data_IF_331546203565
#
_entry.id   IF_331546203565
#
_cell.length_a   1.000
_cell.length_b   1.000
_cell.length_c   1.000
_cell.angle_alpha   90.00
_cell.angle_beta   90.00
_cell.angle_gamma   90.00
#
_symmetry.space_group_name_H-M   'P 1'
#
loop_
_entity.id
_entity.type
_entity.pdbx_description
1 polymer ?
#
# COMPACT_ATOMS: atom_id res chain seq x y z
N UNK A 1 -16.99 24.72 -13.55
CA UNK A 1 -16.07 24.54 -12.59
C UNK A 1 -15.91 23.10 -11.67
N UNK A 2 -15.69 22.06 -12.72
CA UNK A 2 -15.06 21.13 -12.26
C UNK A 2 -14.29 20.98 -10.96
N UNK A 3 -14.34 20.68 -9.95
CA UNK A 3 -12.93 21.02 -8.91
C UNK A 3 -12.40 19.35 -8.99
N UNK A 4 -11.62 19.04 -10.14
CA UNK A 4 -10.72 17.90 -9.67
C UNK A 4 -10.93 17.43 -8.12
N UNK A 5 -11.89 16.62 -7.65
CA UNK A 5 -11.76 16.05 -5.81
C UNK A 5 -10.51 15.33 -5.82
N UNK A 6 -9.83 15.76 -5.43
CA UNK A 6 -8.41 14.84 -5.07
C UNK A 6 -9.06 13.79 -3.96
N UNK A 7 -9.59 12.80 -4.30
CA UNK A 7 -9.70 11.85 -3.59
C UNK A 7 -8.79 10.15 -3.40
N UNK A 8 -9.09 9.59 -1.92
CA UNK A 8 -8.10 8.27 -2.36
C UNK A 8 -8.35 7.27 -3.08
N UNK A 9 -9.68 7.43 -4.17
CA UNK A 9 -9.84 6.17 -5.09
C UNK A 9 -8.91 7.13 -6.46
N UNK A 10 -8.68 7.67 -6.68
CA UNK A 10 -8.15 8.64 -7.27
C UNK A 10 -6.42 8.48 -7.80
N UNK A 11 -5.69 8.61 -6.54
CA UNK A 11 -4.44 8.31 -6.04
C UNK A 11 -4.71 7.06 -6.05
N UNK A 12 -4.95 5.71 -5.57
CA UNK A 12 -5.35 4.34 -6.05
C UNK A 12 -5.49 4.14 -7.82
N UNK A 13 -5.79 4.75 -8.48
CA UNK A 13 -6.11 4.70 -9.68
C UNK A 13 -4.82 5.07 -10.70
N UNK A 14 -4.21 6.78 -10.12
CA UNK A 14 -3.04 6.90 -10.85
C UNK A 14 -1.97 6.12 -10.47
N UNK A 15 -1.28 5.95 -8.77
CA UNK A 15 -0.47 4.75 -8.71
C UNK A 15 -0.59 3.41 -9.27
N UNK A 16 -1.74 2.92 -9.38
CA UNK A 16 -1.53 1.77 -10.32
C UNK A 16 -1.51 1.91 -11.64
N UNK A 17 -1.88 3.01 -12.59
CA UNK A 17 -1.13 3.50 -13.97
C UNK A 17 0.15 3.88 -13.94
N UNK A 18 0.84 4.31 -12.73
CA UNK A 18 2.42 4.70 -12.52
C UNK A 18 2.51 3.19 -12.10
N UNK A 19 2.45 2.48 -11.45
CA UNK A 19 3.23 0.74 -11.21
C UNK A 19 3.09 0.15 -13.15
N UNK A 20 2.26 0.90 -13.62
CA UNK A 20 2.24 -0.51 -14.91
C UNK A 20 2.60 0.14 -15.69
N UNK A 21 3.95 1.31 -15.91
CA UNK A 21 4.39 2.16 -16.65
C UNK A 21 6.01 2.06 -15.85
N UNK A 22 5.93 1.03 -14.90
CA UNK A 22 7.23 0.51 -14.16
C UNK A 22 7.83 1.94 -13.41
N UNK A 23 6.99 3.12 -13.55
CA UNK A 23 7.32 4.67 -12.85
C UNK A 23 6.88 4.15 -10.93
N UNK A 24 7.86 3.31 -10.70
CA UNK A 24 7.78 3.02 -9.02
C UNK A 24 7.75 4.09 -8.09
N UNK A 25 8.44 5.06 -8.44
CA UNK A 25 8.43 6.31 -7.08
C UNK A 25 6.94 7.35 -7.31
N UNK A 26 6.86 7.54 -8.43
CA UNK A 26 5.70 7.64 -9.14
C UNK A 26 4.34 7.44 -8.39
N UNK A 27 4.02 6.30 -8.53
CA UNK A 27 3.12 5.02 -7.78
C UNK A 27 3.04 5.08 -6.09
N UNK A 28 4.30 5.07 -5.64
CA UNK A 28 4.69 4.96 -4.05
C UNK A 28 3.68 6.53 -3.70
N UNK A 29 4.14 7.65 -4.64
CA UNK A 29 3.74 9.24 -4.41
C UNK A 29 2.58 8.90 -3.79
N UNK A 30 1.58 8.71 -4.92
CA UNK A 30 0.20 8.28 -4.96
C UNK A 30 -0.42 7.71 -4.27
N UNK A 31 0.04 6.36 -3.65
CA UNK A 31 -0.79 5.36 -2.80
C UNK A 31 0.10 5.91 -1.54
N UNK A 32 0.73 6.75 -0.86
CA UNK A 32 0.77 7.30 0.61
C UNK A 32 -0.01 8.52 0.68
N UNK A 33 -0.18 9.35 -0.44
CA UNK A 33 -1.55 10.35 -0.50
C UNK A 33 -2.86 9.87 -0.03
N UNK A 34 -3.27 8.27 -0.41
CA UNK A 34 -3.92 7.96 0.41
C UNK A 34 -4.22 7.76 1.64
N UNK A 35 -2.99 7.06 2.56
CA UNK A 35 -2.58 7.11 3.72
C UNK A 35 -3.12 8.52 4.81
N UNK A 36 -2.26 9.90 3.82
CA UNK A 36 -2.23 10.90 4.75
C UNK A 36 -3.79 11.61 4.57
N UNK A 37 -5.09 10.93 3.94
CA UNK A 37 -6.40 11.81 3.79
C UNK A 37 -6.83 11.11 4.73
N UNK A 38 -6.73 10.15 5.33
CA UNK A 38 -6.94 9.39 6.49
C UNK A 38 -6.59 9.77 7.85
N UNK A 39 -7.87 9.58 8.94
CA UNK A 39 -6.93 10.36 10.31
C UNK A 39 -5.83 8.97 10.90
N UNK A 40 -5.28 9.72 11.78
CA UNK A 40 -4.51 8.18 12.26
C UNK A 40 -5.13 7.50 12.92
N UNK A 41 -6.03 7.62 13.95
CA UNK A 41 -7.61 7.26 14.41
C UNK A 41 -8.36 6.35 13.48
N UNK A 42 -7.86 4.72 13.00
CA UNK A 42 -9.05 4.54 12.61
C UNK A 42 -10.57 4.20 12.85
N UNK A 43 -10.42 4.28 14.55
CA UNK A 43 -11.84 3.70 14.78
C UNK A 43 -12.81 4.51 14.15
N UNK A 44 -12.19 5.71 12.92
CA UNK A 44 -13.20 6.66 12.69
C UNK A 44 -13.82 6.54 11.71
N UNK A 45 -13.20 5.29 11.02
CA UNK A 45 -13.15 5.43 9.84
C UNK A 45 -14.24 4.41 9.36
N UNK A 46 -15.51 4.40 8.38
CA UNK A 46 -16.02 4.09 7.67
C UNK A 46 -15.69 3.22 6.63
N UNK A 47 -16.55 1.99 6.90
CA UNK A 47 -16.15 0.39 6.35
C UNK A 47 -15.64 0.59 5.18
N UNK A 48 -15.83 1.65 3.91
CA UNK A 48 -15.24 1.96 2.54
C UNK A 48 -13.93 2.78 3.15
N UNK A 49 -13.78 3.33 3.86
CA UNK A 49 -12.42 3.83 3.72
C UNK A 49 -11.46 3.01 4.28
N UNK A 50 -11.72 1.73 5.44
CA UNK A 50 -10.97 0.71 5.62
C UNK A 50 -10.42 0.21 4.24
N UNK A 51 -11.80 -0.20 3.56
CA UNK A 51 -10.70 -0.40 2.28
C UNK A 51 -10.04 0.26 1.43
N UNK A 52 -10.51 1.24 1.28
CA UNK A 52 -9.63 1.82 0.79
C UNK A 52 -7.80 2.49 1.37
N UNK A 53 -7.70 2.73 2.24
CA UNK A 53 -6.81 2.55 3.36
C UNK A 53 -5.74 1.23 3.29
N UNK A 54 -6.98 0.30 3.26
CA UNK A 54 -6.29 -1.24 3.35
C UNK A 54 -5.62 -1.39 2.04
N UNK A 55 -6.53 -1.21 1.37
CA UNK A 55 -5.52 -1.37 -0.19
C UNK A 55 -4.75 0.09 -1.01
N UNK A 56 -4.43 0.78 -0.54
CA UNK A 56 -3.16 1.51 -0.60
C UNK A 56 -1.96 1.06 0.36
N UNK A 57 -2.16 0.42 1.41
CA UNK A 57 -0.78 -0.40 2.18
C UNK A 57 -0.87 -1.78 1.61
N UNK A 58 -1.27 -2.24 0.90
CA UNK A 58 -1.10 -3.92 -0.05
C UNK A 58 -0.66 -2.84 -1.14
N UNK A 59 -0.81 -2.12 -2.14
CA UNK A 59 -0.58 -1.56 -3.28
C UNK A 59 1.02 -0.68 -3.25
N UNK A 60 1.39 -0.01 -1.68
CA UNK A 60 2.76 0.05 -1.43
C UNK A 60 3.62 -0.75 -0.74
N UNK A 61 3.37 -2.02 -0.18
CA UNK A 61 3.69 -2.79 -0.61
C UNK A 61 4.43 -4.01 -1.70
N UNK A 62 3.45 -3.96 -2.38
CA UNK A 62 3.72 -4.34 -3.34
C UNK A 62 4.98 -3.61 -4.25
N UNK A 63 4.59 -1.98 -4.49
CA UNK A 63 5.70 -0.96 -4.43
C UNK A 63 7.10 -1.20 -4.02
N UNK A 64 7.24 -0.98 -2.75
CA UNK A 64 8.15 -0.89 -2.11
C UNK A 64 9.50 -2.54 -2.28
N UNK A 65 8.27 -3.39 -2.55
CA UNK A 65 8.96 -4.65 -2.90
C UNK A 65 9.78 -5.05 -4.25
N UNK A 66 8.81 -4.17 -5.37
CA UNK A 66 9.52 -3.56 -6.55
C UNK A 66 10.91 -2.93 -6.66
N UNK A 67 10.92 -2.17 -5.81
CA UNK A 67 11.80 -1.27 -5.43
C UNK A 67 13.10 -1.86 -4.67
N UNK A 68 12.80 -2.97 -3.97
CA UNK A 68 13.86 -3.82 -3.11
C UNK A 68 14.20 -3.35 -1.81
N UNK A 69 13.12 -2.32 -1.38
CA UNK A 69 12.72 -1.38 0.37
C UNK A 69 11.69 -3.13 0.82
N UNK A 70 12.64 -3.72 1.45
CA UNK A 70 11.77 -4.89 1.61
C UNK A 70 11.24 -4.47 3.35
N UNK A 71 11.96 -3.67 4.24
CA UNK A 71 11.44 -3.63 5.19
C UNK A 71 10.12 -2.65 5.55
N UNK A 72 9.98 -1.73 4.72
CA UNK A 72 9.24 -1.06 4.23
C UNK A 72 7.79 -1.77 3.84
N UNK A 73 8.49 -2.82 2.47
CA UNK A 73 6.99 -3.47 2.11
C UNK A 73 6.67 -4.83 3.44
N UNK A 74 7.49 -5.40 4.35
CA UNK A 74 6.97 -5.71 5.46
C UNK A 74 6.12 -4.90 5.64
N UNK A 75 6.17 -3.93 6.26
CA UNK A 75 5.65 -2.88 7.26
C UNK A 75 4.12 -2.57 6.83
N UNK A 76 4.17 -2.39 5.20
CA UNK A 76 2.78 -1.79 4.86
C UNK A 76 2.05 -3.10 4.34
N UNK A 77 3.01 -4.43 4.11
CA UNK A 77 1.61 -5.46 3.78
C UNK A 77 1.14 -5.98 5.49
N UNK A 78 1.74 -6.07 6.35
CA UNK A 78 1.22 -6.18 7.91
C UNK A 78 0.36 -4.58 7.86
N UNK A 79 0.14 -3.91 8.12
CA UNK A 79 -0.68 -2.79 7.85
C UNK A 79 -1.56 -3.16 7.02
N UNK A 80 -1.75 -3.54 5.60
CA UNK A 80 -3.04 -4.33 4.72
C UNK A 80 -3.20 -5.02 5.82
N UNK A 81 -2.54 -6.20 6.02
CA UNK A 81 -3.33 -7.80 6.88
C UNK A 81 -4.02 -7.46 7.49
N UNK A 82 -4.24 -6.28 8.73
CA UNK A 82 -4.42 -5.79 10.07
C UNK A 82 -5.96 -4.96 9.67
N UNK A 83 -5.97 -4.03 8.66
CA UNK A 83 -6.99 -3.66 7.72
C UNK A 83 -7.91 -4.48 7.15
N UNK A 84 -7.41 -5.12 6.48
CA UNK A 84 -8.08 -6.25 5.67
C UNK A 84 -7.71 -7.47 5.36
N UNK A 85 -8.14 -8.49 6.76
CA UNK A 85 -7.03 -9.39 6.48
C UNK A 85 -7.67 -10.62 5.36
N UNK A 86 -6.51 -11.20 4.60
CA UNK A 86 -7.22 -12.01 3.78
C UNK A 86 -6.21 -12.64 2.89
N UNK A 87 -6.25 -13.71 2.36
CA UNK A 87 -5.46 -14.81 1.72
C UNK A 87 -4.27 -14.14 1.44
N UNK A 88 -4.71 -12.81 0.28
CA UNK A 88 -3.25 -12.39 -0.73
C UNK A 88 -2.51 -11.42 0.28
N UNK A 89 -3.12 -10.94 1.40
CA UNK A 89 -2.15 -10.11 2.42
C UNK A 89 -1.39 -10.90 3.05
N UNK A 90 -1.95 -11.72 3.42
CA UNK A 90 -0.61 -13.08 4.29
C UNK A 90 -0.22 -13.66 3.64
N UNK A 91 -0.36 -13.84 2.47
CA UNK A 91 0.90 -14.84 1.09
C UNK A 91 2.06 -13.72 1.16
N UNK A 92 1.84 -12.62 0.59
CA UNK A 92 2.42 -11.15 0.50
C UNK A 92 3.25 -10.63 1.93
N UNK A 93 2.65 -10.88 3.27
CA UNK A 93 3.95 -10.81 4.14
C UNK A 93 5.03 -12.26 4.30
N UNK A 94 3.94 -13.15 4.35
CA UNK A 94 5.08 -14.44 4.47
C UNK A 94 6.12 -14.31 3.49
N UNK A 95 5.96 -14.09 1.95
CA UNK A 95 6.80 -13.52 1.02
C UNK A 95 7.81 -12.57 1.31
N UNK A 96 7.39 -11.88 2.07
CA UNK A 96 8.60 -10.70 2.58
C UNK A 96 9.63 -11.29 3.51
N UNK A 97 8.75 -11.68 4.58
CA UNK A 97 9.48 -12.42 6.01
C UNK A 97 10.89 -13.29 4.85
N UNK A 98 10.06 -14.18 4.32
CA UNK A 98 11.39 -15.36 3.83
C UNK A 98 12.20 -14.36 3.20
N UNK A 99 12.18 -13.40 2.36
CA UNK A 99 12.92 -13.03 1.44
C UNK A 99 14.38 -11.97 2.24
N UNK A 100 13.33 -11.74 3.37
CA UNK A 100 14.11 -10.52 4.54
C UNK A 100 15.40 -11.80 4.96
N UNK A 101 14.78 -12.90 5.53
CA UNK A 101 15.30 -13.89 6.28
C UNK A 101 16.82 -14.52 5.54
N UNK A 102 16.60 -14.37 3.69
CA UNK A 102 17.41 -14.67 3.08
C UNK A 102 18.28 -13.78 3.10
N UNK A 103 17.78 -12.73 2.82
CA UNK A 103 19.05 -11.34 2.73
C UNK A 103 20.10 -11.08 3.96
N UNK A 104 19.63 -11.60 4.77
CA UNK A 104 20.45 -12.04 6.65
C UNK A 104 21.25 -12.55 6.65
N UNK A 105 21.03 -14.06 5.93
CA UNK A 105 21.86 -15.07 6.09
C UNK A 105 23.49 -15.07 4.75
N UNK A 106 23.49 -14.06 4.18
CA UNK A 106 24.13 -13.73 2.95
C UNK A 106 25.56 -12.56 3.31
#
# INVERSE_FOLDING_TARGET
>A
MGACQDSPERHLELGNWYLQKDLVDEAITEFREVDRMFPADYSKLTREEYQILGTAHFKLALAYTKKGWWEYALEEAKNSFELQPSKDTHELVELIQEKLALNQDS
#
